data_IF_843838238629
#
_entry.id   IF_843838238629
#
_cell.length_a   1.000
_cell.length_b   1.000
_cell.length_c   1.000
_cell.angle_alpha   90.00
_cell.angle_beta   90.00
_cell.angle_gamma   90.00
#
_symmetry.space_group_name_H-M   'P 1'
#
loop_
_entity.id
_entity.type
_entity.pdbx_description
1 polymer ?
#
# COMPACT_ATOMS: atom_id res chain seq x y z
N UNK A 1 -12.13 21.69 -0.12
CA UNK A 1 -10.40 21.81 -0.53
C UNK A 1 -10.48 20.36 0.45
N UNK A 2 -10.83 19.96 1.70
CA UNK A 2 -10.30 19.22 2.41
C UNK A 2 -10.55 17.52 2.33
N UNK A 3 -11.94 17.15 1.09
CA UNK A 3 -12.55 16.14 0.92
C UNK A 3 -11.55 15.49 -0.13
N UNK A 4 -11.34 16.74 -1.28
CA UNK A 4 -10.33 16.13 -2.23
C UNK A 4 -9.15 15.54 -1.68
N UNK A 5 -8.58 16.23 -0.60
CA UNK A 5 -6.87 15.65 -0.11
C UNK A 5 -7.50 14.04 0.16
N UNK A 6 -8.52 14.05 0.76
CA UNK A 6 -8.52 12.67 1.49
C UNK A 6 -9.19 11.53 0.71
N UNK A 7 -9.53 11.83 -0.76
CA UNK A 7 -9.49 11.32 -1.73
C UNK A 7 -8.06 10.82 -2.37
N UNK A 8 -7.57 11.76 -2.07
CA UNK A 8 -6.11 12.02 -3.15
C UNK A 8 -5.32 10.80 -2.02
N UNK A 9 -5.11 10.68 -0.64
CA UNK A 9 -4.46 9.86 -0.29
C UNK A 9 -5.31 8.95 0.11
N UNK A 10 -6.47 8.50 0.22
CA UNK A 10 -6.71 7.22 -0.31
C UNK A 10 -6.52 6.51 -1.92
N UNK A 11 -6.27 6.84 -2.45
CA UNK A 11 -6.07 6.82 -3.56
C UNK A 11 -4.61 6.16 -4.04
N UNK A 12 -3.43 7.15 -3.17
CA UNK A 12 -2.68 6.47 -3.22
C UNK A 12 -2.30 5.27 -1.84
N UNK A 13 -3.29 5.59 -1.43
CA UNK A 13 -2.72 4.26 -0.37
C UNK A 13 -3.17 3.25 -1.08
N UNK A 14 -4.37 3.14 -1.76
CA UNK A 14 -4.72 1.86 -2.70
C UNK A 14 -3.49 1.53 -3.59
N UNK A 15 -2.91 2.52 -4.55
CA UNK A 15 -1.89 2.35 -5.50
C UNK A 15 -0.53 1.92 -4.39
N UNK A 16 -0.19 2.24 -3.28
CA UNK A 16 0.74 1.79 -2.70
C UNK A 16 0.79 0.07 -2.46
N UNK A 17 -0.76 0.00 -1.78
CA UNK A 17 -1.39 -1.33 -1.41
C UNK A 17 -1.07 -2.61 -2.65
N UNK A 18 -1.57 -1.89 -3.50
CA UNK A 18 -1.53 -2.91 -4.77
C UNK A 18 0.06 -3.36 -5.06
N UNK A 19 0.87 -2.16 -5.54
CA UNK A 19 2.30 -2.62 -5.51
C UNK A 19 2.92 -3.49 -4.79
N UNK A 20 2.74 -3.22 -3.45
CA UNK A 20 3.14 -4.40 -2.55
C UNK A 20 2.89 -5.63 -2.76
N UNK A 21 1.56 -5.60 -3.40
CA UNK A 21 0.87 -6.88 -3.54
C UNK A 21 0.99 -7.66 -4.42
N UNK A 22 1.51 -7.09 -5.68
CA UNK A 22 2.00 -7.23 -6.74
C UNK A 22 3.81 -7.38 -6.53
N UNK A 23 4.25 -6.89 -5.47
CA UNK A 23 5.42 -7.61 -5.23
C UNK A 23 5.80 -8.95 -4.94
N UNK A 24 4.68 -8.90 -3.91
CA UNK A 24 4.65 -10.28 -3.00
C UNK A 24 4.54 -11.66 -3.65
N UNK A 25 3.37 -11.08 -4.62
CA UNK A 25 2.72 -12.22 -5.64
C UNK A 25 3.71 -12.29 -6.53
N UNK A 26 3.82 -11.44 -7.58
CA UNK A 26 4.69 -11.89 -8.95
C UNK A 26 6.27 -11.19 -8.77
N UNK A 27 6.33 -10.57 -7.64
CA UNK A 27 8.08 -10.43 -7.65
C UNK A 27 8.44 -9.05 -8.33
N UNK A 28 7.05 -8.31 -8.98
CA UNK A 28 7.35 -7.04 -10.17
C UNK A 28 6.55 -6.29 -8.89
N UNK A 29 6.93 -4.97 -8.95
CA UNK A 29 8.35 -4.30 -9.93
C UNK A 29 9.73 -4.43 -8.73
N UNK A 30 9.92 -4.60 -7.96
CA UNK A 30 11.01 -4.47 -6.61
C UNK A 30 12.02 -5.94 -6.76
N UNK A 31 11.22 -6.92 -6.72
CA UNK A 31 11.41 -8.48 -6.26
C UNK A 31 12.10 -8.77 -7.41
N UNK A 32 12.36 -8.17 -8.83
CA UNK A 32 12.57 -9.07 -9.65
C UNK A 32 14.07 -9.97 -9.94
N UNK A 33 14.77 -9.19 -9.15
CA UNK A 33 16.33 -10.03 -8.88
C UNK A 33 16.51 -10.59 -7.89
N UNK A 34 15.31 -10.96 -6.60
CA UNK A 34 15.66 -11.42 -5.55
C UNK A 34 14.57 -12.52 -5.68
N UNK A 35 13.67 -13.29 -6.25
CA UNK A 35 12.43 -14.07 -6.29
C UNK A 35 11.08 -13.50 -5.98
N UNK A 36 10.09 -14.05 -6.33
CA UNK A 36 8.83 -13.73 -5.74
C UNK A 36 8.52 -14.68 -4.66
N UNK A 37 7.36 -14.15 -3.30
CA UNK A 37 6.96 -14.80 -2.43
C UNK A 37 8.17 -14.36 -1.01
N UNK A 38 7.87 -15.37 0.17
CA UNK A 38 8.17 -15.49 1.30
C UNK A 38 9.37 -15.87 1.52
N UNK A 39 10.19 -16.26 0.17
CA UNK A 39 11.72 -16.46 0.53
C UNK A 39 12.35 -15.39 -0.06
N UNK A 40 12.02 -14.60 -0.57
CA UNK A 40 12.63 -13.16 -1.04
C UNK A 40 13.02 -12.72 -0.14
N UNK A 41 14.24 -11.48 0.08
CA UNK A 41 15.01 -10.89 1.26
C UNK A 41 14.32 -9.59 1.68
N UNK A 42 13.41 -9.74 0.51
CA UNK A 42 12.64 -8.00 0.77
C UNK A 42 10.73 -8.79 0.88
N UNK A 43 10.58 -9.80 1.29
CA UNK A 43 9.49 -10.11 1.76
C UNK A 43 8.60 -9.20 2.99
N UNK A 44 9.72 -9.13 3.91
CA UNK A 44 9.32 -8.52 5.21
C UNK A 44 8.93 -7.14 5.19
N UNK A 45 9.73 -6.23 3.76
CA UNK A 45 9.30 -5.03 3.60
C UNK A 45 8.26 -4.92 2.34
N UNK A 46 7.86 -6.10 2.18
CA UNK A 46 6.68 -6.08 1.25
C UNK A 46 5.43 -6.24 2.38
N UNK A 47 5.27 -7.20 3.48
CA UNK A 47 4.44 -7.14 4.75
C UNK A 47 4.19 -5.59 5.44
N UNK A 48 4.88 -5.50 5.64
CA UNK A 48 5.23 -3.89 6.90
C UNK A 48 4.71 -2.83 5.30
N UNK A 49 4.71 -2.64 4.35
CA UNK A 49 4.14 -1.57 3.11
C UNK A 49 2.75 -2.47 2.76
N UNK A 50 2.76 -3.40 3.15
CA UNK A 50 0.73 -4.29 2.74
C UNK A 50 0.19 -3.41 4.03
N UNK A 51 0.64 -3.97 5.30
CA UNK A 51 0.23 -3.27 6.27
C UNK A 51 0.00 -1.73 6.72
N UNK A 52 1.10 -1.11 6.72
CA UNK A 52 1.42 0.17 6.63
C UNK A 52 0.30 1.40 5.69
N UNK A 53 0.38 0.83 4.60
CA UNK A 53 -0.63 1.37 3.36
C UNK A 53 -2.25 0.93 3.65
N UNK A 54 -2.46 -0.17 4.42
CA UNK A 54 -4.10 -0.49 4.96
C UNK A 54 -4.59 0.64 6.22
N UNK A 55 -3.09 0.53 6.94
CA UNK A 55 -3.28 1.17 8.19
C UNK A 55 -3.62 3.24 7.43
N UNK A 56 -2.91 3.31 6.62
CA UNK A 56 -2.47 4.93 5.96
C UNK A 56 -4.34 4.83 5.17
N UNK A 57 -4.75 3.74 4.36
CA UNK A 57 -5.90 3.70 3.53
C UNK A 57 -7.19 3.72 4.76
N UNK A 58 -7.18 3.16 5.54
CA UNK A 58 -8.03 3.19 6.99
C UNK A 58 -8.33 4.68 7.87
N UNK A 59 -6.84 5.55 7.76
CA UNK A 59 -6.72 6.42 8.79
C UNK A 59 -7.09 7.57 7.48
N UNK A 60 -6.98 7.12 6.76
CA UNK A 60 -7.75 8.71 5.13
C UNK A 60 -9.24 8.62 4.83
N UNK A 61 -10.17 7.23 4.87
CA UNK A 61 -11.73 7.36 5.03
C UNK A 61 -11.52 7.66 6.36
N UNK A 62 -11.28 7.33 7.31
CA UNK A 62 -11.73 7.82 8.77
C UNK A 62 -11.47 9.65 8.77
N UNK A 63 -10.72 9.86 8.37
CA UNK A 63 -10.58 11.07 8.46
C UNK A 63 -11.49 11.80 7.23
N UNK A 64 -11.69 11.55 5.74
CA UNK A 64 -13.06 11.84 4.85
C UNK A 64 -14.22 11.69 5.40
N UNK A 65 -14.79 11.04 6.28
CA UNK A 65 -16.14 10.60 7.31
C UNK A 65 -16.29 11.82 8.25
N UNK A 66 -15.25 11.80 8.62
CA UNK A 66 -14.78 13.53 9.75
C UNK A 66 -15.33 14.59 9.13
N UNK A 67 -14.82 14.83 7.69
CA UNK A 67 -14.37 16.18 7.23
C UNK A 67 -16.04 16.22 6.34
N UNK A 68 -16.69 17.71 6.95
CA UNK A 68 -18.38 17.62 6.74
C UNK A 68 -18.51 18.30 5.19
#
# INVERSE_FOLDING_TARGET
MEKGLCIGSMAVAGLLLLVFLLDLLLGFPFSRAGGSGFSSPYSLVDICGILGSGILGYLAFNAYQDVK
#
